data_IF_636560086305
#
_entry.id   IF_636560086305
#
_cell.length_a   1.000
_cell.length_b   1.000
_cell.length_c   1.000
_cell.angle_alpha   90.00
_cell.angle_beta   90.00
_cell.angle_gamma   90.00
#
_symmetry.space_group_name_H-M   'P 1'
#
loop_
_entity.id
_entity.type
_entity.pdbx_description
1 polymer ?
#
# COMPACT_ATOMS: atom_id res chain seq x y z
N UNK A 1 79.24 -10.95 51.87
CA UNK A 1 77.83 -10.43 51.93
C UNK A 1 77.86 -10.71 50.21
N UNK A 2 76.52 -11.57 49.61
CA UNK A 2 75.22 -12.15 50.92
C UNK A 2 74.74 -13.27 49.70
N UNK A 3 74.06 -13.88 50.18
CA UNK A 3 73.10 -13.90 50.71
C UNK A 3 71.47 -14.12 49.49
N UNK A 4 71.43 -15.26 49.29
CA UNK A 4 70.01 -15.86 48.56
C UNK A 4 68.55 -15.86 49.35
N UNK A 5 67.66 -15.24 48.85
CA UNK A 5 66.40 -15.38 49.55
C UNK A 5 65.28 -15.55 48.42
N UNK A 6 63.53 -15.44 48.39
CA UNK A 6 63.93 -17.08 48.87
C UNK A 6 62.41 -16.98 48.03
N UNK A 7 61.79 -18.45 47.87
CA UNK A 7 60.40 -19.05 47.82
C UNK A 7 59.26 -18.72 48.44
N UNK A 8 57.84 -18.64 47.30
CA UNK A 8 56.46 -18.45 47.63
C UNK A 8 55.95 -19.70 46.46
N UNK A 9 54.51 -19.64 47.60
CA UNK A 9 54.24 -20.82 48.07
C UNK A 9 53.03 -21.23 46.80
N UNK A 10 52.56 -22.78 46.60
CA UNK A 10 51.44 -22.88 45.78
C UNK A 10 50.01 -22.82 46.33
N UNK A 11 49.18 -22.98 45.30
CA UNK A 11 47.32 -22.51 46.18
C UNK A 11 46.83 -23.34 46.99
N UNK A 12 46.00 -23.11 47.68
CA UNK A 12 45.02 -24.09 49.00
C UNK A 12 44.47 -24.82 48.22
N UNK A 13 44.06 -25.85 48.61
CA UNK A 13 42.91 -26.88 48.28
C UNK A 13 41.39 -26.58 48.08
N UNK A 14 40.92 -27.19 47.00
CA UNK A 14 39.49 -27.26 47.65
C UNK A 14 38.91 -27.97 48.63
N UNK A 15 37.95 -27.17 49.14
CA UNK A 15 36.97 -28.50 50.35
C UNK A 15 35.74 -28.88 49.71
N UNK A 16 35.20 -29.85 49.73
CA UNK A 16 33.88 -30.61 50.04
C UNK A 16 32.80 -30.59 49.01
N UNK A 17 32.34 -31.60 48.21
CA UNK A 17 31.23 -31.65 47.38
C UNK A 17 30.21 -31.05 48.44
N UNK A 18 29.10 -30.59 48.30
CA UNK A 18 27.17 -31.04 49.13
C UNK A 18 26.31 -30.95 47.84
N UNK A 19 25.51 -32.38 48.67
CA UNK A 19 24.30 -32.80 47.73
C UNK A 19 23.46 -32.23 47.16
N UNK A 20 23.26 -31.38 45.70
CA UNK A 20 21.77 -30.67 45.40
C UNK A 20 21.26 -31.43 44.80
N UNK A 21 19.80 -31.59 45.51
CA UNK A 21 18.74 -32.47 45.14
C UNK A 21 18.11 -32.13 44.06
N UNK A 22 18.12 -32.92 43.10
CA UNK A 22 17.74 -32.76 41.76
C UNK A 22 16.16 -32.48 41.80
N UNK A 23 15.69 -31.18 40.74
CA UNK A 23 14.17 -30.99 40.83
C UNK A 23 13.81 -32.39 39.68
N UNK A 24 12.00 -32.63 39.78
CA UNK A 24 11.68 -34.31 39.57
C UNK A 24 11.30 -33.70 37.88
N UNK A 25 12.14 -35.16 37.14
CA UNK A 25 11.81 -35.57 35.94
C UNK A 25 10.19 -35.31 35.32
N UNK A 26 9.80 -35.10 34.02
CA UNK A 26 8.75 -34.92 33.48
C UNK A 26 8.14 -36.12 33.09
N UNK A 27 7.57 -37.14 33.31
CA UNK A 27 7.33 -38.66 32.76
C UNK A 27 6.82 -37.98 31.26
N UNK A 28 7.82 -39.48 30.80
CA UNK A 28 7.97 -39.75 29.30
C UNK A 28 6.72 -40.36 28.60
N UNK A 29 6.61 -39.85 27.47
CA UNK A 29 5.62 -40.92 26.30
C UNK A 29 5.65 -42.17 26.53
N UNK A 30 4.78 -42.80 26.40
CA UNK A 30 4.59 -44.70 26.60
C UNK A 30 4.89 -44.63 24.97
N UNK A 31 5.59 -45.52 24.75
CA UNK A 31 6.11 -45.88 22.85
C UNK A 31 4.70 -47.69 23.53
N UNK A 32 4.24 -47.27 22.39
CA UNK A 32 3.34 -48.44 21.70
C UNK A 32 3.15 -48.62 20.45
N UNK A 33 4.13 -49.98 20.46
CA UNK A 33 4.62 -49.90 19.57
C UNK A 33 3.47 -51.07 18.44
N UNK A 34 2.91 -49.96 17.38
CA UNK A 34 2.31 -51.24 16.31
C UNK A 34 2.61 -51.49 15.24
N UNK A 35 4.07 -51.51 14.83
CA UNK A 35 4.09 -52.39 13.56
C UNK A 35 3.57 -53.91 12.98
N UNK A 36 2.87 -54.14 11.79
CA UNK A 36 3.24 -53.75 10.43
C UNK A 36 1.84 -54.57 10.25
N UNK A 37 1.05 -54.08 8.93
CA UNK A 37 1.21 -55.25 8.11
C UNK A 37 0.72 -54.46 6.44
N UNK A 38 1.43 -54.78 5.46
CA UNK A 38 1.31 -54.45 4.10
C UNK A 38 0.49 -55.49 3.39
N UNK A 39 -0.49 -55.36 2.73
CA UNK A 39 -1.08 -56.20 1.94
C UNK A 39 -2.28 -55.81 0.81
N UNK A 40 -1.74 -55.91 -0.36
CA UNK A 40 -2.81 -56.01 -1.08
C UNK A 40 -3.73 -55.19 -1.66
N UNK A 41 -3.37 -54.75 -3.13
CA UNK A 41 -4.55 -54.81 -4.07
C UNK A 41 -5.14 -56.39 -4.52
N UNK A 42 -7.11 -55.45 -4.57
CA UNK A 42 -7.64 -56.76 -5.71
C UNK A 42 -8.99 -55.96 -5.58
N UNK A 43 -9.58 -56.21 -6.72
CA UNK A 43 -10.90 -55.85 -7.40
C UNK A 43 -11.56 -55.34 -6.31
N UNK A 44 -12.62 -54.38 -6.98
CA UNK A 44 -13.80 -54.34 -6.19
C UNK A 44 -15.20 -54.14 -7.68
N UNK A 45 -15.91 -54.94 -8.42
CA UNK A 45 -17.13 -54.69 -9.37
C UNK A 45 -18.24 -54.00 -9.45
N UNK A 46 -18.41 -53.52 -10.57
CA UNK A 46 -20.04 -53.19 -10.51
C UNK A 46 -20.70 -52.41 -10.69
N UNK A 47 -21.49 -51.51 -11.63
CA UNK A 47 -22.56 -50.69 -11.54
C UNK A 47 -23.37 -51.59 -12.51
N UNK A 48 -24.60 -51.94 -11.82
CA UNK A 48 -25.61 -52.59 -12.76
C UNK A 48 -26.35 -51.98 -13.91
N UNK A 49 -26.36 -52.28 -15.07
CA UNK A 49 -27.02 -51.85 -15.95
C UNK A 49 -28.63 -52.10 -16.60
N UNK A 50 -29.68 -51.83 -16.28
CA UNK A 50 -30.95 -51.85 -16.94
C UNK A 50 -31.10 -51.50 -18.20
N UNK A 51 -31.06 -52.68 -19.04
CA UNK A 51 -31.31 -52.89 -20.30
C UNK A 51 -32.35 -51.85 -21.65
N UNK A 52 -32.23 -50.85 -22.97
CA UNK A 52 -32.73 -50.59 -23.74
C UNK A 52 -33.67 -51.85 -23.93
N UNK A 53 -35.12 -51.17 -24.50
CA UNK A 53 -34.93 -51.36 -26.37
C UNK A 53 -35.91 -50.12 -27.51
N UNK A 54 -34.93 -50.05 -28.18
CA UNK A 54 -35.45 -49.72 -29.69
C UNK A 54 -35.83 -48.62 -30.16
N UNK A 55 -35.52 -47.94 -30.72
CA UNK A 55 -35.79 -46.38 -31.39
C UNK A 55 -37.40 -47.09 -32.75
N UNK A 56 -37.41 -45.80 -32.69
CA UNK A 56 -37.57 -45.36 -34.29
C UNK A 56 -37.96 -43.88 -34.44
N UNK A 57 -37.01 -43.13 -35.54
CA UNK A 57 -37.10 -42.44 -36.50
C UNK A 57 -37.62 -40.45 -36.48
N UNK A 58 -36.54 -39.88 -36.72
CA UNK A 58 -36.92 -38.41 -37.24
C UNK A 58 -36.66 -37.32 -36.64
N UNK A 59 -36.32 -35.99 -37.50
CA UNK A 59 -36.28 -34.94 -36.89
C UNK A 59 -37.38 -33.65 -37.03
N UNK A 60 -37.70 -33.03 -36.08
CA UNK A 60 -38.58 -31.93 -36.10
C UNK A 60 -37.75 -30.37 -35.68
N UNK A 61 -37.36 -29.66 -36.78
CA UNK A 61 -37.45 -28.25 -36.28
C UNK A 61 -37.29 -27.69 -35.66
N UNK A 62 -35.88 -26.73 -35.78
CA UNK A 62 -35.64 -25.21 -35.57
C UNK A 62 -37.00 -24.80 -34.54
N UNK A 63 -36.90 -23.46 -33.48
CA UNK A 63 -37.96 -22.16 -33.32
C UNK A 63 -36.27 -21.22 -33.13
N UNK A 64 -36.21 -20.46 -33.70
CA UNK A 64 -35.79 -19.16 -33.47
C UNK A 64 -36.12 -18.30 -32.69
N UNK A 65 -35.68 -17.78 -31.52
CA UNK A 65 -36.13 -16.49 -30.86
C UNK A 65 -36.01 -15.30 -31.79
N UNK A 66 -37.07 -14.36 -31.70
CA UNK A 66 -37.15 -13.19 -32.51
C UNK A 66 -37.00 -11.85 -31.98
N UNK A 67 -36.18 -11.09 -32.32
CA UNK A 67 -35.77 -10.50 -31.33
C UNK A 67 -36.68 -8.76 -31.82
N UNK A 68 -36.84 -8.23 -30.93
CA UNK A 68 -37.87 -6.76 -31.45
C UNK A 68 -37.22 -6.24 -31.83
N UNK A 69 -37.76 -5.08 -33.30
CA UNK A 69 -37.46 -4.17 -34.31
C UNK A 69 -37.17 -2.61 -33.15
N UNK A 70 -35.95 -1.96 -33.75
CA UNK A 70 -36.29 -0.70 -33.03
C UNK A 70 -36.76 0.44 -33.62
N UNK A 71 -37.53 1.35 -32.70
CA UNK A 71 -38.47 2.70 -33.13
C UNK A 71 -38.24 3.39 -34.46
N UNK A 72 -38.32 4.03 -35.46
CA UNK A 72 -38.21 5.14 -36.29
C UNK A 72 -38.05 6.77 -35.86
N UNK A 73 -36.92 7.20 -36.53
CA UNK A 73 -36.50 8.76 -36.15
C UNK A 73 -37.85 9.53 -37.09
N UNK A 74 -38.28 10.59 -35.69
CA UNK A 74 -38.81 11.47 -36.12
C UNK A 74 -38.44 13.36 -35.96
N UNK A 75 -38.82 13.57 -37.08
CA UNK A 75 -37.81 15.31 -36.91
C UNK A 75 -38.75 16.27 -36.48
N UNK A 76 -38.74 17.04 -35.83
CA UNK A 76 -38.59 18.61 -35.94
C UNK A 76 -40.06 19.12 -35.22
N UNK A 77 -39.70 20.43 -34.65
CA UNK A 77 -40.58 21.57 -34.08
C UNK A 77 -41.99 21.39 -32.91
N UNK A 78 -41.95 22.55 -32.54
CA UNK A 78 -43.37 23.09 -32.15
C UNK A 78 -43.23 23.33 -30.21
N UNK A 79 -43.79 24.59 -30.34
CA UNK A 79 -43.93 25.28 -28.86
C UNK A 79 -45.22 25.25 -28.18
N UNK A 80 -45.29 25.58 -26.89
CA UNK A 80 -46.54 24.66 -26.05
C UNK A 80 -47.65 25.34 -25.54
N UNK A 81 -48.51 24.76 -25.11
CA UNK A 81 -49.55 25.79 -24.21
C UNK A 81 -49.69 25.02 -22.91
N UNK A 82 -49.83 26.16 -22.03
CA UNK A 82 -50.71 25.97 -20.43
C UNK A 82 -51.71 25.50 -19.55
N UNK A 83 -52.04 25.67 -18.52
CA UNK A 83 -52.34 24.53 -17.73
C UNK A 83 -53.95 24.72 -17.34
N UNK A 84 -54.90 23.99 -16.18
CA UNK A 84 -55.46 23.57 -15.29
C UNK A 84 -55.76 22.62 -15.00
N UNK A 85 -55.81 23.18 -13.58
CA UNK A 85 -56.84 22.94 -12.47
C UNK A 85 -57.67 21.92 -12.78
N UNK A 86 -58.56 21.16 -11.96
CA UNK A 86 -58.84 20.96 -10.13
C UNK A 86 -59.10 20.04 -10.14
N UNK A 87 -59.23 19.17 -8.28
CA UNK A 87 -59.93 18.91 -7.86
C UNK A 87 -59.52 18.66 -6.18
N UNK A 88 -59.73 18.98 -5.14
CA UNK A 88 -60.26 19.09 -3.75
C UNK A 88 -60.53 17.65 -3.31
N UNK A 89 -60.51 17.50 -2.18
CA UNK A 89 -60.33 16.04 -1.21
C UNK A 89 -59.89 16.69 0.14
N UNK A 90 -60.47 17.07 1.30
CA UNK A 90 -59.80 17.51 2.26
C UNK A 90 -60.64 16.63 3.63
N UNK A 91 -59.55 15.70 4.64
CA UNK A 91 -60.07 15.33 5.62
C UNK A 91 -59.01 15.41 6.73
N UNK A 92 -59.16 16.67 7.66
CA UNK A 92 -58.60 16.53 9.04
C UNK A 92 -58.93 15.87 9.96
N UNK A 93 -57.74 15.66 10.69
CA UNK A 93 -57.28 16.18 11.63
C UNK A 93 -56.63 14.83 12.80
N UNK A 94 -55.58 14.94 13.69
CA UNK A 94 -54.89 14.69 14.86
C UNK A 94 -53.39 14.66 14.98
N UNK A 95 -52.57 15.37 15.21
CA UNK A 95 -50.98 15.37 15.84
C UNK A 95 -50.92 14.64 17.06
N UNK A 96 -50.03 14.13 16.72
CA UNK A 96 -48.94 13.58 18.16
C UNK A 96 -47.92 13.83 17.94
N UNK A 97 -47.16 15.07 18.42
CA UNK A 97 -45.81 15.34 18.60
C UNK A 97 -45.20 14.04 19.10
N UNK A 98 -43.96 13.13 19.10
CA UNK A 98 -42.84 12.97 19.36
C UNK A 98 -41.97 12.49 18.64
N UNK A 99 -41.15 12.99 18.14
CA UNK A 99 -39.41 12.68 18.02
C UNK A 99 -39.06 13.06 16.99
N UNK A 100 -37.58 14.20 17.29
CA UNK A 100 -36.97 14.71 16.64
C UNK A 100 -35.98 12.95 16.40
N UNK A 101 -36.30 12.80 14.66
CA UNK A 101 -35.28 12.17 14.24
C UNK A 101 -34.60 12.77 14.08
N UNK A 102 -33.05 12.85 14.12
CA UNK A 102 -32.06 13.48 14.09
C UNK A 102 -32.06 12.97 12.63
N UNK A 103 -31.83 13.34 11.34
CA UNK A 103 -30.95 12.97 9.89
C UNK A 103 -29.51 13.07 11.04
N UNK A 104 -28.95 12.02 10.90
CA UNK A 104 -27.91 11.41 10.80
C UNK A 104 -26.98 12.09 9.45
N UNK A 105 -26.82 13.45 8.88
CA UNK A 105 -25.76 13.63 8.14
C UNK A 105 -24.79 12.61 7.97
N UNK A 106 -25.04 11.58 7.88
CA UNK A 106 -23.54 10.71 7.37
C UNK A 106 -22.58 11.58 6.28
N UNK A 107 -21.74 12.48 7.16
CA UNK A 107 -20.68 13.15 6.90
C UNK A 107 -19.75 11.95 5.86
N UNK A 108 -20.46 11.51 4.49
CA UNK A 108 -19.46 10.62 3.88
C UNK A 108 -18.35 11.21 4.12
N UNK A 109 -16.80 10.27 4.55
CA UNK A 109 -15.91 11.39 4.66
C UNK A 109 -15.43 10.34 2.84
N UNK A 110 -15.16 11.45 2.09
CA UNK A 110 -14.32 10.94 0.67
C UNK A 110 -13.16 10.04 0.66
N UNK A 111 -13.61 8.90 0.40
CA UNK A 111 -12.31 7.85 -0.07
C UNK A 111 -11.58 8.50 -1.16
N UNK A 112 -10.61 8.19 -0.48
CA UNK A 112 -9.72 9.92 -1.21
C UNK A 112 -9.32 9.39 -2.38
N UNK A 113 -9.60 8.48 -3.58
CA UNK A 113 -10.71 7.85 -4.61
C UNK A 113 -11.44 8.99 -5.16
N UNK A 114 -12.14 10.30 -4.57
CA UNK A 114 -13.02 10.61 -5.08
C UNK A 114 -13.12 12.15 -4.39
N UNK A 115 -11.82 12.58 -3.86
CA UNK A 115 -11.47 14.11 -3.79
C UNK A 115 -11.00 14.32 -4.98
N UNK A 116 -11.97 15.22 -5.81
CA UNK A 116 -11.71 15.71 -6.66
C UNK A 116 -9.78 16.46 -7.05
N UNK A 117 -9.10 17.01 -7.96
CA UNK A 117 -8.04 17.25 -8.61
C UNK A 117 -7.82 18.00 -7.53
N UNK A 118 -6.27 17.43 -6.99
CA UNK A 118 -5.74 18.52 -5.79
C UNK A 118 -5.17 19.37 -6.07
N UNK A 119 -4.24 19.51 -7.78
CA UNK A 119 -3.67 20.25 -7.76
C UNK A 119 -4.49 21.58 -8.55
N UNK A 120 -3.81 22.91 -7.74
CA UNK A 120 -4.85 24.47 -8.22
C UNK A 120 -4.18 25.72 -7.82
N UNK A 121 -4.54 26.56 -7.82
CA UNK A 121 -3.49 27.61 -7.85
C UNK A 121 -3.02 27.91 -6.55
N UNK A 122 -2.03 28.07 -6.37
CA UNK A 122 -1.04 28.74 -5.28
C UNK A 122 -0.39 29.89 -5.19
N UNK A 123 0.02 30.30 -4.14
CA UNK A 123 0.92 31.68 -3.99
C UNK A 123 2.27 31.12 -4.04
N UNK A 124 2.86 31.91 -5.07
CA UNK A 124 4.61 31.53 -5.47
C UNK A 124 5.11 32.44 -5.05
N UNK A 125 4.75 33.37 -4.16
CA UNK A 125 5.55 34.52 -3.18
C UNK A 125 6.79 34.75 -3.55
N UNK A 126 6.36 35.69 -5.23
CA UNK A 126 7.72 36.18 -5.60
C UNK A 126 9.14 36.94 -5.41
N UNK A 127 8.35 37.58 -3.90
CA UNK A 127 9.42 38.53 -3.29
C UNK A 127 10.02 37.45 -2.74
N UNK A 128 9.92 36.18 -2.44
CA UNK A 128 11.10 35.10 -2.30
C UNK A 128 11.87 34.70 -2.92
N UNK A 129 12.63 35.41 -4.10
CA UNK A 129 13.09 34.26 -5.12
C UNK A 129 13.37 33.18 -4.84
N UNK A 130 12.57 32.18 -4.52
CA UNK A 130 12.29 30.81 -4.06
C UNK A 130 13.52 29.62 -5.78
N UNK A 131 13.06 30.32 -7.00
CA UNK A 131 13.85 30.10 -8.15
C UNK A 131 15.13 29.39 -8.47
N UNK A 132 15.75 30.42 -7.46
CA UNK A 132 17.37 30.84 -7.14
C UNK A 132 17.62 29.59 -6.71
N UNK A 133 16.98 28.83 -5.93
CA UNK A 133 17.32 27.97 -4.95
C UNK A 133 17.32 26.80 -5.37
N UNK A 134 18.60 25.81 -4.88
CA UNK A 134 18.77 24.51 -5.40
C UNK A 134 17.89 23.74 -5.57
N UNK A 135 17.00 23.59 -4.67
CA UNK A 135 15.83 22.96 -4.49
C UNK A 135 14.42 23.93 -4.68
N UNK A 136 14.49 23.99 -6.21
CA UNK A 136 13.18 25.07 -6.05
C UNK A 136 11.49 25.16 -5.94
N UNK A 137 11.36 25.51 -4.84
CA UNK A 137 9.76 25.56 -4.22
C UNK A 137 9.26 26.71 -3.51
N UNK A 138 8.65 27.37 -4.03
CA UNK A 138 7.72 28.21 -3.52
C UNK A 138 7.27 28.22 -1.76
N UNK A 139 7.38 29.13 -0.84
CA UNK A 139 7.37 29.04 0.55
C UNK A 139 6.32 28.11 1.01
N UNK A 140 5.18 27.83 0.43
CA UNK A 140 4.02 27.22 0.54
C UNK A 140 3.67 25.66 0.82
N UNK A 141 4.73 25.36 -0.45
CA UNK A 141 5.15 23.92 -1.02
C UNK A 141 6.43 23.23 0.08
N UNK A 142 7.32 24.10 0.40
CA UNK A 142 8.61 24.05 1.06
C UNK A 142 8.88 22.78 2.44
N UNK A 143 7.92 22.93 3.12
CA UNK A 143 7.28 21.91 4.23
C UNK A 143 6.56 20.89 4.07
N UNK A 144 6.06 21.04 2.49
CA UNK A 144 5.28 19.66 2.30
C UNK A 144 5.82 18.69 1.28
N UNK A 145 6.88 18.68 0.44
CA UNK A 145 7.98 17.94 -0.48
C UNK A 145 8.32 16.83 1.15
N UNK A 146 7.95 15.83 0.42
CA UNK A 146 8.16 14.40 0.56
C UNK A 146 7.06 13.79 2.20
N UNK A 147 6.15 14.67 2.48
CA UNK A 147 5.22 14.27 3.29
C UNK A 147 4.21 14.18 2.75
N UNK A 148 3.57 15.05 1.88
CA UNK A 148 2.28 14.69 0.69
C UNK A 148 2.34 15.26 -0.55
N UNK A 149 3.22 15.56 -0.67
CA UNK A 149 3.87 15.99 -2.62
C UNK A 149 5.18 15.16 -2.69
N UNK A 150 5.82 15.24 -4.08
CA UNK A 150 6.79 14.85 -4.63
C UNK A 150 7.12 16.31 -5.58
N UNK A 151 8.57 16.75 -5.59
CA UNK A 151 8.77 17.59 -6.59
C UNK A 151 10.23 17.30 -7.02
N UNK A 152 10.13 17.54 -8.17
CA UNK A 152 11.59 17.77 -9.33
C UNK A 152 11.61 19.26 -10.04
N UNK A 153 12.73 19.71 -10.37
CA UNK A 153 12.84 20.35 -11.17
C UNK A 153 13.85 20.58 -12.63
N UNK A 154 13.62 21.11 -13.91
CA UNK A 154 14.65 21.14 -14.54
C UNK A 154 15.23 22.57 -14.56
N UNK A 155 16.21 22.37 -15.03
CA UNK A 155 17.19 24.25 -15.59
C UNK A 155 17.26 23.46 -16.79
N UNK A 156 16.93 25.23 -17.69
CA UNK A 156 17.75 25.29 -18.76
C UNK A 156 18.44 26.46 -19.36
N UNK A 157 19.31 26.90 -19.90
CA UNK A 157 19.71 28.46 -20.05
C UNK A 157 20.07 28.35 -21.60
N UNK A 158 19.69 29.59 -21.93
CA UNK A 158 19.74 30.04 -23.49
C UNK A 158 20.50 31.30 -23.61
N UNK A 159 21.87 31.34 -23.69
CA UNK A 159 22.52 32.53 -24.60
C UNK A 159 21.93 33.81 -25.47
N UNK A 160 21.81 34.76 -25.52
CA UNK A 160 21.48 35.46 -26.79
C UNK A 160 22.86 36.42 -26.95
N UNK A 161 23.01 36.57 -28.36
CA UNK A 161 23.91 37.55 -28.64
C UNK A 161 23.56 38.72 -28.02
N UNK A 162 24.57 39.56 -27.65
CA UNK A 162 25.00 40.53 -26.18
C UNK A 162 25.23 40.25 -24.52
N UNK A 163 25.43 38.89 -24.48
CA UNK A 163 25.99 38.05 -23.13
C UNK A 163 24.92 38.23 -22.04
N UNK A 164 23.54 38.09 -22.61
CA UNK A 164 22.04 38.16 -21.95
C UNK A 164 22.03 36.41 -21.64
N UNK A 165 21.74 36.26 -20.46
CA UNK A 165 21.50 34.52 -20.37
C UNK A 165 20.55 34.56 -19.76
N UNK A 166 19.33 33.91 -19.88
CA UNK A 166 17.94 33.80 -19.70
C UNK A 166 18.28 32.52 -19.39
N UNK A 167 17.45 31.93 -18.08
CA UNK A 167 17.44 30.95 -17.54
C UNK A 167 15.90 30.56 -16.97
N UNK A 168 15.51 29.33 -17.63
CA UNK A 168 14.15 28.98 -17.57
C UNK A 168 14.05 27.68 -16.64
N UNK A 169 13.23 27.58 -15.61
CA UNK A 169 13.60 26.32 -14.19
C UNK A 169 11.89 25.85 -14.22
N UNK A 170 12.04 24.44 -14.77
CA UNK A 170 10.49 24.42 -14.59
C UNK A 170 10.26 22.94 -13.13
N UNK A 171 8.88 23.42 -12.64
CA UNK A 171 8.96 22.72 -11.47
C UNK A 171 7.94 21.93 -11.38
N UNK A 172 8.18 20.43 -11.52
CA UNK A 172 7.16 19.74 -11.39
C UNK A 172 6.76 18.86 -10.35
N UNK A 173 5.24 19.63 -9.81
CA UNK A 173 4.60 19.34 -8.37
C UNK A 173 3.82 17.90 -8.57
N UNK A 174 3.96 16.85 -7.95
CA UNK A 174 2.86 15.74 -7.63
C UNK A 174 1.96 15.59 -6.57
N UNK A 175 0.71 15.74 -6.36
CA UNK A 175 0.25 15.68 -5.42
C UNK A 175 -0.10 13.78 -4.91
N UNK A 176 -0.85 13.69 -4.07
CA UNK A 176 -1.02 12.47 -3.87
C UNK A 176 -2.34 11.58 -4.23
N UNK A 177 -2.98 12.31 -5.12
CA UNK A 177 -4.00 11.71 -6.54
C UNK A 177 -3.59 11.40 -7.50
N UNK A 178 -1.72 11.96 -7.22
CA UNK A 178 -1.39 12.20 -8.99
C UNK A 178 -1.78 13.71 -9.58
N UNK A 179 -2.69 14.32 -9.58
CA UNK A 179 -2.85 15.28 -10.16
C UNK A 179 -1.37 16.41 -9.92
N UNK A 180 -1.02 17.11 -10.77
CA UNK A 180 -0.02 17.95 -10.98
C UNK A 180 0.47 19.29 -11.37
N UNK A 181 0.82 20.49 -10.23
CA UNK A 181 0.80 22.00 -11.11
C UNK A 181 2.86 22.14 -11.57
N UNK A 182 2.30 22.58 -12.55
CA UNK A 182 3.71 22.89 -13.22
C UNK A 182 4.37 24.02 -12.81
N UNK A 183 4.88 24.31 -12.50
CA UNK A 183 5.88 26.14 -12.38
C UNK A 183 6.94 26.31 -13.31
N UNK A 184 6.72 27.34 -14.40
CA UNK A 184 8.00 27.68 -15.12
C UNK A 184 8.14 29.26 -14.47
N UNK A 185 9.46 29.35 -14.17
CA UNK A 185 10.08 30.33 -13.93
C UNK A 185 11.13 30.85 -15.04
N UNK A 186 10.84 32.26 -15.50
CA UNK A 186 12.50 32.48 -16.41
C UNK A 186 12.93 33.93 -15.78
N UNK A 187 13.70 33.93 -16.02
CA UNK A 187 14.84 35.09 -15.48
C UNK A 187 16.47 35.22 -15.77
N UNK A 188 16.40 36.30 -15.92
CA UNK A 188 17.93 37.06 -16.30
C UNK A 188 18.74 36.50 -14.82
N UNK A 189 19.90 35.73 -15.63
CA UNK A 189 20.96 35.52 -14.79
C UNK A 189 21.53 36.93 -13.76
N UNK A 190 21.43 37.50 -14.39
CA UNK A 190 22.40 38.78 -14.31
C UNK A 190 21.22 39.59 -13.09
N UNK A 191 20.31 39.59 -13.31
CA UNK A 191 18.69 40.27 -12.56
C UNK A 191 17.95 39.15 -12.22
N UNK A 192 18.21 37.96 -11.20
CA UNK A 192 17.03 36.98 -10.94
C UNK A 192 16.12 37.47 -10.06
N UNK A 193 15.73 38.99 -9.60
CA UNK A 193 14.87 39.18 -9.18
C UNK A 193 13.45 39.64 -10.05
N UNK A 194 14.02 39.66 -11.47
CA UNK A 194 13.26 40.21 -12.46
C UNK A 194 12.54 38.83 -13.52
N UNK A 195 11.53 38.08 -12.45
CA UNK A 195 11.38 36.68 -12.52
C UNK A 195 9.95 36.49 -13.22
N UNK A 196 9.48 36.30 -14.25
CA UNK A 196 8.40 35.56 -15.22
C UNK A 196 7.86 34.45 -14.35
N UNK A 197 7.04 34.90 -13.62
CA UNK A 197 6.43 33.08 -13.36
C UNK A 197 5.09 32.62 -13.83
N UNK A 198 4.68 31.27 -13.93
CA UNK A 198 3.66 30.91 -15.09
C UNK A 198 3.46 29.58 -13.90
N UNK A 199 2.11 29.03 -13.89
CA UNK A 199 1.63 27.73 -13.05
C UNK A 199 0.45 27.54 -14.32
N UNK A 200 0.51 26.02 -14.49
CA UNK A 200 -0.06 24.53 -15.19
C UNK A 200 -0.57 24.15 -13.83
N UNK A 201 -1.57 23.47 -14.46
CA UNK A 201 -2.38 22.31 -13.28
C UNK A 201 -2.88 21.27 -14.19
N UNK A 202 -2.64 19.99 -13.79
CA UNK A 202 -2.85 18.79 -14.97
C UNK A 202 -3.67 17.73 -13.92
N UNK A 203 -4.68 17.25 -14.37
CA UNK A 203 -5.61 16.36 -13.53
C UNK A 203 -4.57 14.95 -13.29
N UNK A 204 -4.99 14.28 -12.73
CA UNK A 204 -4.27 12.72 -12.53
C UNK A 204 -4.89 12.05 -13.90
N UNK A 205 -3.56 11.06 -13.89
CA UNK A 205 -3.42 10.00 -15.00
C UNK A 205 -4.90 9.37 -14.87
N UNK A 206 -5.21 8.60 -15.61
CA UNK A 206 -6.49 7.95 -16.04
C UNK A 206 -6.00 6.79 -15.54
N UNK A 207 -6.87 6.23 -15.44
CA UNK A 207 -6.63 5.42 -14.42
C UNK A 207 -6.08 3.48 -14.80
N UNK A 208 -5.09 2.79 -14.55
CA UNK A 208 -4.57 1.79 -15.62
C UNK A 208 -5.31 0.64 -15.38
N UNK A 209 -5.58 0.37 -16.65
CA UNK A 209 -6.17 -1.18 -17.16
C UNK A 209 -5.33 -2.01 -16.56
N UNK A 210 -6.11 -3.20 -16.14
CA UNK A 210 -5.58 -4.77 -15.65
C UNK A 210 -4.17 -5.23 -16.52
N UNK A 211 -3.88 -5.12 -17.58
CA UNK A 211 -3.02 -5.38 -18.60
C UNK A 211 -1.66 -3.99 -18.31
N UNK A 212 -1.82 -2.97 -18.16
CA UNK A 212 -0.71 -1.72 -17.70
C UNK A 212 -0.52 -2.65 -16.35
N UNK A 213 -1.15 -2.37 -15.34
CA UNK A 213 -1.08 -2.73 -14.17
C UNK A 213 -0.28 -4.13 -13.90
N UNK A 214 -0.53 -5.39 -14.50
CA UNK A 214 0.56 -6.26 -14.91
C UNK A 214 2.15 -6.07 -15.33
N UNK A 215 1.51 -5.43 -16.91
CA UNK A 215 3.33 -4.74 -17.48
C UNK A 215 4.18 -4.04 -15.98
N UNK A 216 3.74 -3.12 -15.33
CA UNK A 216 4.39 -2.60 -14.18
C UNK A 216 5.07 -3.39 -13.15
N UNK A 217 4.20 -4.17 -12.49
CA UNK A 217 4.14 -4.90 -11.62
C UNK A 217 5.64 -6.04 -12.78
N UNK A 218 6.07 -6.35 -13.53
CA UNK A 218 6.66 -6.84 -14.21
C UNK A 218 7.73 -6.16 -14.36
N UNK A 219 7.65 -4.70 -15.03
CA UNK A 219 8.77 -3.67 -14.74
C UNK A 219 9.75 -3.57 -13.63
N UNK A 220 8.56 -3.24 -12.32
CA UNK A 220 9.22 -2.39 -11.24
C UNK A 220 8.62 -3.67 -10.02
N UNK A 221 7.82 -4.48 -9.84
CA UNK A 221 7.45 -4.84 -8.62
C UNK A 221 7.76 -6.51 -8.18
N UNK A 222 8.38 -7.07 -9.43
CA UNK A 222 9.37 -7.96 -9.14
C UNK A 222 10.84 -7.89 -8.58
N UNK A 223 11.23 -6.89 -9.51
CA UNK A 223 12.38 -6.36 -8.57
C UNK A 223 11.90 -5.77 -6.85
N UNK A 224 11.43 -5.32 -6.76
CA UNK A 224 11.38 -4.57 -5.06
C UNK A 224 10.96 -6.02 -4.95
N UNK A 225 10.17 -7.26 -5.27
CA UNK A 225 10.08 -8.39 -4.09
C UNK A 225 11.29 -9.18 -3.82
N UNK A 226 11.90 -9.01 -4.69
CA UNK A 226 13.53 -9.72 -4.89
C UNK A 226 14.05 -9.00 -3.78
N UNK A 227 14.59 -7.85 -3.78
CA UNK A 227 15.29 -6.82 -3.02
C UNK A 227 14.91 -7.21 -1.11
N UNK A 228 13.45 -7.00 -1.34
CA UNK A 228 12.93 -6.86 0.25
C UNK A 228 13.25 -8.28 0.68
N UNK A 229 13.09 -9.18 -0.11
CA UNK A 229 13.60 -10.93 0.45
C UNK A 229 14.86 -11.27 0.87
N UNK A 230 15.49 -10.56 -0.53
CA UNK A 230 17.36 -10.88 -0.21
C UNK A 230 17.53 -9.84 1.18
N UNK A 231 17.01 -8.76 1.30
CA UNK A 231 17.13 -7.96 2.47
C UNK A 231 16.69 -8.97 4.20
N UNK A 232 15.71 -9.48 3.73
CA UNK A 232 15.05 -9.93 5.03
C UNK A 232 15.99 -11.08 5.07
N UNK A 233 15.86 -12.03 4.34
CA UNK A 233 17.08 -13.11 4.50
C UNK A 233 18.84 -12.37 5.36
N UNK A 234 19.01 -11.54 5.28
CA UNK A 234 20.47 -10.97 5.55
C UNK A 234 21.41 -10.84 4.43
N UNK A 235 21.16 -10.28 3.24
CA UNK A 235 22.16 -10.22 2.36
C UNK A 235 23.51 -10.89 2.81
N UNK A 236 24.13 -11.31 2.24
CA UNK A 236 25.42 -12.27 2.43
C UNK A 236 25.52 -13.81 2.11
N UNK A 237 25.82 -14.38 0.62
CA UNK A 237 26.24 -15.13 1.11
C UNK A 237 27.48 -15.68 1.65
N UNK A 238 27.90 -17.17 2.90
CA UNK A 238 28.64 -17.08 3.46
C UNK A 238 29.08 -16.85 4.79
N UNK A 239 28.59 -17.32 6.24
CA UNK A 239 29.16 -17.73 6.82
C UNK A 239 28.04 -17.53 8.33
N UNK A 240 28.11 -19.31 8.70
CA UNK A 240 27.34 -19.86 9.29
C UNK A 240 27.74 -19.27 11.00
N UNK A 241 26.75 -18.11 11.63
CA UNK A 241 27.28 -17.73 13.04
C UNK A 241 25.94 -17.23 14.15
N UNK A 242 25.44 -17.89 14.54
CA UNK A 242 24.06 -17.24 15.95
C UNK A 242 24.13 -16.10 16.03
N UNK A 243 24.27 -14.98 15.17
CA UNK A 243 23.14 -13.71 15.41
C UNK A 243 22.25 -12.77 13.79
N UNK A 244 21.02 -13.37 13.99
CA UNK A 244 20.47 -12.74 12.74
C UNK A 244 20.56 -10.78 13.50
N UNK A 245 21.25 -10.43 12.41
CA UNK A 245 21.59 -8.92 12.66
C UNK A 245 20.31 -8.21 12.25
N UNK A 246 19.22 -7.48 13.25
CA UNK A 246 18.41 -7.07 12.29
C UNK A 246 18.54 -6.28 11.62
N UNK A 247 18.32 -6.12 10.20
CA UNK A 247 18.71 -5.12 9.33
C UNK A 247 17.70 -4.08 9.03
N UNK A 248 18.05 -2.63 9.35
CA UNK A 248 17.17 -1.89 9.39
C UNK A 248 17.27 -0.99 7.86
N UNK A 249 16.71 -0.56 7.53
CA UNK A 249 16.97 0.55 6.21
C UNK A 249 16.55 1.87 6.54
N UNK A 250 17.43 2.89 6.50
CA UNK A 250 17.26 4.16 6.51
C UNK A 250 17.20 4.35 8.01
N UNK A 251 16.33 5.47 8.47
CA UNK A 251 16.49 5.97 10.08
C UNK A 251 15.65 4.55 10.49
N UNK A 252 15.16 3.62 10.06
CA UNK A 252 14.13 2.86 10.29
C UNK A 252 12.72 3.22 11.05
N UNK A 253 12.61 3.51 9.88
CA UNK A 253 11.02 4.42 9.45
C UNK A 253 10.21 3.49 8.78
N UNK A 254 8.73 3.07 9.09
CA UNK A 254 8.20 2.02 7.58
C UNK A 254 8.68 2.66 6.69
N UNK A 255 7.95 4.04 6.10
CA UNK A 255 8.17 4.83 5.06
C UNK A 255 9.77 4.47 3.85
N UNK A 256 10.84 4.02 4.58
CA UNK A 256 12.34 4.02 4.88
C UNK A 256 12.33 2.90 3.93
N UNK A 257 11.77 1.66 3.97
CA UNK A 257 11.95 0.42 3.52
C UNK A 257 11.27 0.44 1.93
N UNK A 258 10.04 0.98 1.44
CA UNK A 258 9.79 0.99 0.22
C UNK A 258 9.94 1.84 -0.44
N UNK A 259 10.56 2.89 0.21
CA UNK A 259 11.39 4.29 -0.53
C UNK A 259 12.36 3.78 -0.96
N UNK A 260 13.77 3.08 -0.33
CA UNK A 260 15.03 2.51 -0.92
C UNK A 260 14.80 1.53 -1.80
N UNK A 261 14.01 0.71 -1.53
CA UNK A 261 13.63 -0.40 -2.62
C UNK A 261 13.20 0.04 -4.03
N UNK A 262 12.31 0.91 -3.88
CA UNK A 262 12.07 1.63 -5.24
C UNK A 262 13.23 1.84 -6.14
N UNK A 263 13.84 3.04 -5.37
CA UNK A 263 15.38 3.71 -5.89
C UNK A 263 16.69 2.40 -6.18
N UNK A 264 16.68 1.71 -5.15
CA UNK A 264 17.71 1.08 -5.56
C UNK A 264 17.18 0.06 -6.70
N UNK A 265 16.30 -0.62 -7.09
CA UNK A 265 15.80 -2.35 -7.08
C UNK A 265 14.99 -1.82 -8.89
N UNK A 266 14.22 -0.64 -8.58
CA UNK A 266 13.10 -0.15 -9.86
C UNK A 266 13.56 0.99 -10.63
N UNK A 267 14.83 1.54 -10.50
CA UNK A 267 15.92 1.91 -11.38
C UNK A 267 15.55 3.70 -11.33
N UNK A 268 15.84 4.79 -11.85
CA UNK A 268 15.46 5.89 -11.97
C UNK A 268 14.52 5.89 -12.77
N UNK A 269 13.60 5.07 -13.76
CA UNK A 269 12.08 5.01 -14.45
C UNK A 269 11.17 5.16 -13.48
N UNK A 270 11.71 4.37 -12.46
CA UNK A 270 10.22 4.27 -11.37
C UNK A 270 9.81 5.78 -11.13
N UNK A 271 8.56 5.94 -10.52
CA UNK A 271 8.34 7.22 -9.83
C UNK A 271 8.37 6.73 -8.25
N UNK A 272 8.64 7.33 -7.67
CA UNK A 272 9.19 8.04 -6.08
C UNK A 272 7.82 7.83 -5.37
N UNK A 273 7.95 7.23 -4.07
CA UNK A 273 6.40 7.67 -3.64
C UNK A 273 6.44 8.97 -3.63
N UNK A 274 4.70 9.39 -3.61
CA UNK A 274 4.29 10.69 -3.33
C UNK A 274 3.92 11.19 -1.77
N UNK A 275 5.15 11.69 -1.01
CA UNK A 275 5.51 11.61 0.26
C UNK A 275 5.28 10.14 0.81
N UNK A 276 4.74 9.96 1.88
CA UNK A 276 4.06 8.67 2.74
C UNK A 276 2.81 7.99 2.64
N UNK A 277 2.19 8.54 1.46
CA UNK A 277 0.96 8.25 1.64
C UNK A 277 0.37 7.59 0.09
N UNK A 278 1.60 7.89 -1.02
CA UNK A 278 0.95 7.33 -2.09
C UNK A 278 2.28 6.26 -3.02
N UNK A 279 1.85 5.14 -3.27
CA UNK A 279 2.76 4.53 -3.86
C UNK A 279 3.17 4.13 -5.22
N UNK A 280 2.20 4.63 -5.95
CA UNK A 280 1.73 4.36 -7.19
C UNK A 280 -0.15 4.13 -7.69
N UNK A 281 -0.22 3.26 -8.74
CA UNK A 281 -1.40 3.19 -9.25
C UNK A 281 -2.53 2.28 -7.90
N UNK A 282 -3.46 2.58 -8.05
CA UNK A 282 -4.09 1.82 -6.79
C UNK A 282 -4.60 0.49 -7.41
N UNK A 283 -4.08 -0.75 -6.53
CA UNK A 283 -4.55 -2.58 -6.95
C UNK A 283 -5.69 -2.81 -5.96
N UNK A 284 -6.00 -2.35 -5.08
CA UNK A 284 -6.73 -2.55 -3.87
C UNK A 284 -7.27 -1.46 -3.02
N UNK A 285 -8.04 -1.45 -2.47
CA UNK A 285 -9.03 -0.35 -1.31
C UNK A 285 -9.37 -1.09 -0.69
N UNK A 286 -9.52 -0.56 0.85
CA UNK A 286 -10.23 -1.11 2.04
C UNK A 286 -10.57 -0.32 2.68
N UNK A 287 -11.96 0.41 3.51
CA UNK A 287 -12.22 1.27 4.18
C UNK A 287 -13.51 0.72 5.01
N UNK A 288 -12.62 0.07 6.55
CA UNK A 288 -13.22 -0.60 7.43
C UNK A 288 -14.23 -1.87 6.85
N UNK A 289 -14.25 -2.54 5.57
CA UNK A 289 -14.73 -3.49 5.42
C UNK A 289 -16.09 -2.73 5.00
N UNK A 290 -16.30 -1.74 4.74
CA UNK A 290 -17.57 -1.02 4.41
C UNK A 290 -17.61 -0.79 3.07
N UNK A 291 -16.31 -0.42 2.52
CA UNK A 291 -15.88 0.02 1.28
C UNK A 291 -14.55 -1.11 0.80
N UNK A 292 -14.64 -1.72 -0.27
CA UNK A 292 -13.77 -2.66 -1.01
C UNK A 292 -14.16 -2.42 -2.99
N UNK A 293 -12.58 -2.23 -2.88
CA UNK A 293 -12.25 -1.74 -4.49
C UNK A 293 -11.43 -2.85 -4.33
N UNK A 294 -11.01 -3.31 -6.58
CA UNK A 294 -10.10 -4.08 -6.32
C UNK A 294 -9.70 -4.04 -7.90
N UNK A 295 -8.87 -3.73 -8.19
CA UNK A 295 -8.23 -3.16 -9.61
C UNK A 295 -7.87 -4.02 -10.10
N UNK A 296 -7.01 -4.77 -9.59
CA UNK A 296 -5.70 -5.83 -10.05
C UNK A 296 -5.83 -6.88 -8.97
N UNK A 297 -5.45 -8.04 -9.24
CA UNK A 297 -4.63 -9.07 -8.47
C UNK A 297 -3.71 -8.41 -7.54
N UNK A 298 -3.45 -8.32 -6.45
CA UNK A 298 -2.09 -8.24 -5.06
C UNK A 298 -1.23 -9.14 -5.41
N UNK A 299 0.39 -8.54 -5.44
CA UNK A 299 1.43 -9.43 -6.20
C UNK A 299 2.38 -8.68 -5.28
N UNK A 300 3.63 -9.68 -5.25
CA UNK A 300 4.60 -9.39 -4.61
C UNK A 300 5.33 -8.28 -4.93
N UNK A 301 5.67 -7.25 -4.29
CA UNK A 301 6.62 -6.15 -4.64
C UNK A 301 5.55 -5.05 -4.44
N UNK A 302 4.10 -4.98 -4.64
CA UNK A 302 3.40 -4.14 -4.43
C UNK A 302 3.66 -3.36 -3.07
N UNK A 303 2.79 -2.19 -2.59
CA UNK A 303 2.95 -1.71 -1.81
C UNK A 303 1.85 -1.22 -0.86
N UNK A 304 1.70 -2.27 0.26
CA UNK A 304 0.99 -2.28 1.16
C UNK A 304 0.75 -0.40 2.42
N UNK A 305 -0.02 0.12 2.51
CA UNK A 305 -0.48 1.19 3.61
C UNK A 305 -1.24 1.10 3.98
N UNK A 306 -1.46 1.00 5.56
CA UNK A 306 -2.49 1.04 6.91
C UNK A 306 -2.56 2.39 7.62
N UNK A 307 -3.38 2.73 7.38
CA UNK A 307 -4.01 4.30 7.97
C UNK A 307 -5.03 3.75 9.05
N UNK A 308 -4.94 4.55 10.57
CA UNK A 308 -5.69 4.54 11.50
C UNK A 308 -6.34 3.24 11.92
N UNK A 309 -5.53 1.94 10.53
CA UNK A 309 -6.19 1.03 11.05
C UNK A 309 -5.97 0.06 11.96
N UNK A 310 -7.23 -0.32 12.73
CA UNK A 310 -7.35 -1.63 13.38
C UNK A 310 -7.67 -3.21 12.85
N UNK A 311 -7.15 -3.91 13.43
CA UNK A 311 -7.58 -5.39 12.72
C UNK A 311 -7.88 -5.88 13.83
N UNK A 312 -9.04 -6.69 13.89
CA UNK A 312 -9.37 -7.30 15.16
C UNK A 312 -9.98 -9.41 14.47
N UNK A 313 -9.21 -9.73 15.26
CA UNK A 313 -10.06 -11.08 14.95
C UNK A 313 -9.76 -12.25 15.73
N UNK A 314 -9.52 -13.74 14.79
CA UNK A 314 -9.25 -14.95 16.01
C UNK A 314 -8.12 -15.43 15.19
N UNK A 315 -7.27 -15.76 15.84
CA UNK A 315 -5.64 -16.95 15.46
C UNK A 315 -5.80 -17.87 16.53
N UNK A 316 -4.87 -18.77 15.22
CA UNK A 316 -5.00 -20.23 15.91
C UNK A 316 -6.20 -21.26 15.42
N UNK A 317 -6.04 -22.20 16.03
CA UNK A 317 -6.73 -23.71 15.94
C UNK A 317 -8.08 -23.12 17.20
N UNK A 318 -6.98 -22.45 18.35
CA UNK A 318 -7.65 -22.45 19.69
C UNK A 318 -8.51 -20.99 19.78
N UNK A 319 -8.39 -20.28 18.50
CA UNK A 319 -9.41 -19.19 18.18
C UNK A 319 -9.33 -18.30 19.32
N UNK A 320 -8.11 -17.73 19.32
CA UNK A 320 -7.19 -16.34 20.52
C UNK A 320 -7.80 -15.01 19.92
N UNK A 321 -8.45 -14.49 20.45
CA UNK A 321 -8.50 -13.16 20.04
C UNK A 321 -7.22 -12.33 20.23
N UNK A 322 -7.15 -11.66 18.67
CA UNK A 322 -6.06 -11.02 18.81
C UNK A 322 -6.31 -9.31 18.19
N UNK A 323 -5.77 -8.17 18.36
CA UNK A 323 -6.19 -7.06 18.28
C UNK A 323 -4.55 -6.36 17.70
N UNK A 324 -4.43 -5.62 16.06
CA UNK A 324 -3.15 -4.42 16.21
C UNK A 324 -3.75 -3.56 15.88
N UNK A 325 -3.16 -2.52 15.78
CA UNK A 325 -3.52 -0.96 15.53
C UNK A 325 -2.32 -0.83 14.27
N UNK A 326 -2.50 0.41 13.82
CA UNK A 326 -1.33 0.46 12.70
C UNK A 326 -1.27 2.15 12.15
N UNK A 327 -0.86 2.95 12.42
CA UNK A 327 -0.55 4.14 11.23
C UNK A 327 -1.63 5.04 12.54
N UNK A 328 -1.22 4.74 13.88
CA UNK A 328 -2.36 5.74 14.69
C UNK A 328 -1.84 6.91 14.71
N UNK A 329 -2.46 8.53 14.80
CA UNK A 329 -2.38 9.45 15.19
C UNK A 329 -1.52 9.96 16.33
N UNK A 330 -0.70 9.43 16.55
CA UNK A 330 -0.35 10.14 18.22
C UNK A 330 0.92 9.18 18.88
N UNK A 331 1.67 8.23 17.85
CA UNK A 331 2.53 7.53 18.68
C UNK A 331 4.03 7.99 18.76
N UNK A 332 4.09 8.29 17.53
CA UNK A 332 5.37 9.43 16.86
C UNK A 332 5.48 10.27 16.00
N UNK A 333 4.70 11.64 16.39
CA UNK A 333 4.85 12.48 15.57
C UNK A 333 4.70 12.30 14.36
N UNK A 334 4.49 11.14 13.54
CA UNK A 334 4.11 11.09 12.23
C UNK A 334 2.62 10.68 11.65
N UNK A 335 2.37 11.58 11.10
CA UNK A 335 0.51 11.13 10.34
C UNK A 335 0.51 10.68 9.20
N UNK A 336 1.55 9.88 8.84
CA UNK A 336 2.11 9.15 7.41
C UNK A 336 1.19 7.63 7.54
N UNK A 337 0.72 7.60 8.19
CA UNK A 337 0.30 5.71 8.59
C UNK A 337 1.16 4.71 8.88
N UNK A 338 1.15 3.37 8.33
CA UNK A 338 2.08 2.53 8.23
C UNK A 338 2.26 1.92 6.75
N UNK A 339 3.68 1.25 6.69
CA UNK A 339 3.79 0.65 5.48
C UNK A 339 4.65 -0.39 5.02
N UNK A 340 3.92 -1.37 4.15
CA UNK A 340 5.20 -2.72 4.52
C UNK A 340 4.93 -2.99 2.77
N UNK A 341 6.00 -3.98 2.05
CA UNK A 341 6.13 -4.68 0.84
C UNK A 341 5.40 -5.80 0.84
N UNK A 342 4.81 -5.83 -0.25
CA UNK A 342 4.18 -7.29 -0.18
C UNK A 342 5.21 -8.47 -0.62
N UNK A 343 5.17 -9.33 0.29
CA UNK A 343 5.61 -10.73 0.33
C UNK A 343 4.79 -11.85 -0.72
N UNK A 344 3.75 -11.86 -0.31
CA UNK A 344 2.59 -12.60 -0.14
C UNK A 344 1.21 -12.63 -0.09
N UNK A 345 0.50 -12.58 -1.25
CA UNK A 345 -0.86 -12.60 -1.46
C UNK A 345 -2.09 -14.31 -1.22
N UNK A 346 -2.70 -14.25 -0.20
CA UNK A 346 -3.61 -14.96 -0.34
C UNK A 346 -4.88 -15.04 -0.56
N UNK A 347 -5.59 -14.61 -1.62
CA UNK A 347 -6.61 -14.23 -2.28
C UNK A 347 -7.95 -15.27 -1.86
N UNK A 348 -7.61 -16.56 -1.85
CA UNK A 348 -9.09 -17.06 -0.78
C UNK A 348 -9.35 -16.63 0.71
N UNK A 349 -7.75 -16.46 1.26
CA UNK A 349 -7.99 -16.14 2.60
C UNK A 349 -7.92 -14.81 2.80
N UNK A 350 -8.15 -13.69 2.01
CA UNK A 350 -7.84 -12.03 2.14
C UNK A 350 -6.91 -11.49 2.79
N UNK A 351 -6.07 -12.04 2.43
CA UNK A 351 -4.95 -12.16 3.73
C UNK A 351 -3.65 -11.95 2.78
N UNK A 352 -2.69 -10.62 3.16
CA UNK A 352 -1.66 -10.56 2.64
C UNK A 352 -0.19 -10.60 3.79
N UNK A 353 0.46 -10.74 3.21
CA UNK A 353 1.81 -11.45 3.96
C UNK A 353 3.17 -10.01 3.75
N UNK A 354 3.62 -9.22 4.47
CA UNK A 354 4.57 -8.41 3.78
C UNK A 354 5.15 -7.82 5.10
N UNK A 355 6.47 -7.49 4.14
CA UNK A 355 7.95 -7.05 4.83
C UNK A 355 7.44 -5.36 5.48
N UNK A 356 7.80 -5.34 6.81
CA UNK A 356 7.45 -3.98 7.36
C UNK A 356 8.90 -3.90 8.38
N UNK A 357 8.76 -2.54 8.60
CA UNK A 357 9.99 -2.42 9.65
C UNK A 357 9.56 -0.95 10.50
N UNK A 358 10.04 -0.73 11.74
CA UNK A 358 10.05 0.47 12.61
C UNK A 358 9.33 0.12 13.77
N UNK A 359 8.78 -1.35 13.53
CA UNK A 359 7.53 -1.32 15.14
C UNK A 359 8.62 -2.05 16.36
N UNK A 360 8.65 -1.68 17.49
CA UNK A 360 9.53 -2.68 18.46
C UNK A 360 8.81 -3.83 18.64
N UNK A 361 9.92 -4.71 18.53
CA UNK A 361 9.49 -6.70 18.90
C UNK A 361 8.79 -6.50 20.00
N UNK A 362 7.44 -6.85 20.57
CA UNK A 362 6.80 -7.48 21.49
C UNK A 362 7.69 -8.43 22.74
N UNK A 363 7.93 -7.18 23.72
CA UNK A 363 8.87 -8.33 24.79
C UNK A 363 10.37 -8.27 24.81
N UNK A 364 11.07 -7.36 24.04
CA UNK A 364 12.17 -6.83 23.77
C UNK A 364 12.44 -5.05 23.64
N UNK A 365 13.46 -4.65 24.91
CA UNK A 365 13.40 -3.43 25.17
C UNK A 365 13.52 -2.58 23.62
N UNK A 366 13.04 -1.62 23.62
CA UNK A 366 13.06 -0.22 22.46
C UNK A 366 13.95 -0.28 21.45
N UNK A 367 14.26 -1.16 20.75
CA UNK A 367 15.03 -1.42 19.59
C UNK A 367 14.15 -1.50 18.17
N UNK A 368 14.03 -0.18 17.78
CA UNK A 368 12.75 -0.63 16.13
C UNK A 368 13.72 -1.76 15.65
N UNK A 369 12.28 -2.19 15.52
CA UNK A 369 13.16 -3.61 14.93
C UNK A 369 13.03 -3.61 13.31
N UNK A 370 14.31 -4.46 12.89
CA UNK A 370 14.54 -4.39 11.36
C UNK A 370 13.48 -5.10 10.86
N UNK A 371 13.81 -5.20 9.62
CA UNK A 371 13.19 -5.87 8.90
C UNK A 371 12.25 -6.82 9.14
N UNK A 372 10.83 -7.46 9.17
CA UNK A 372 10.43 -8.68 9.47
C UNK A 372 9.32 -8.92 8.83
N UNK A 373 8.92 -10.00 8.63
CA UNK A 373 7.34 -10.21 7.71
C UNK A 373 6.39 -10.71 8.29
N UNK A 374 4.91 -10.04 8.58
CA UNK A 374 4.36 -9.84 9.19
C UNK A 374 2.40 -10.12 8.38
N UNK A 375 1.73 -10.89 8.73
CA UNK A 375 0.22 -10.71 8.49
C UNK A 375 -0.88 -10.41 8.34
N UNK A 376 -1.33 -9.65 7.44
CA UNK A 376 -2.57 -8.95 7.23
C UNK A 376 -3.88 -9.71 7.38
N UNK A 377 -4.62 -9.80 8.04
CA UNK A 377 -5.92 -10.46 7.33
C UNK A 377 -7.26 -9.28 6.77
N UNK A 378 -7.45 -9.36 5.65
CA UNK A 378 -7.90 -8.02 5.23
C UNK A 378 -9.16 -7.93 5.54
N UNK A 379 -9.82 -8.89 5.72
CA UNK A 379 -11.51 -9.46 5.89
C UNK A 379 -11.36 -9.05 7.87
N UNK A 380 -10.16 -8.88 8.88
CA UNK A 380 -10.30 -8.73 10.27
C UNK A 380 -10.05 -7.31 10.62
N UNK A 381 -10.24 -6.55 9.27
CA UNK A 381 -9.94 -4.96 9.52
C UNK A 381 -11.32 -4.08 10.50
N UNK A 382 -11.12 -3.72 11.52
CA UNK A 382 -12.25 -2.84 12.20
C UNK A 382 -12.64 -1.48 11.54
N UNK A 383 -11.60 -1.18 11.64
CA UNK A 383 -11.67 0.50 11.27
C UNK A 383 -10.41 1.21 10.45
N UNK A 384 -10.22 1.96 9.90
CA UNK A 384 -9.31 2.72 8.71
C UNK A 384 -9.60 2.72 8.20
N UNK A 385 -8.19 2.63 7.26
CA UNK A 385 -7.88 2.53 5.50
C UNK A 385 -6.46 0.96 5.36
N UNK A 386 -7.14 0.15 4.58
CA UNK A 386 -5.84 -0.42 3.99
C UNK A 386 -6.02 -0.29 2.37
N UNK A 387 -4.70 0.52 1.94
CA UNK A 387 -4.49 0.45 0.41
C UNK A 387 -3.36 -0.85 -0.29
N UNK A 388 -3.20 -0.94 -1.02
CA UNK A 388 -2.44 -1.50 -2.48
C UNK A 388 -2.35 -0.94 -3.60
N UNK A 389 -0.58 -0.22 -3.51
CA UNK A 389 -0.45 0.37 -4.56
C UNK A 389 0.61 -0.29 -5.29
N UNK A 390 0.84 -0.25 -6.65
CA UNK A 390 1.80 -0.78 -7.81
C UNK A 390 2.43 0.03 -8.34
N UNK A 391 3.61 -0.04 -7.76
CA UNK A 391 5.07 1.14 -8.19
C UNK A 391 4.73 0.78 -9.84
N UNK A 392 4.64 2.17 -10.33
CA UNK A 392 4.84 2.56 -12.11
C UNK A 392 5.73 3.59 -12.40
N UNK A 393 5.61 3.87 -13.71
CA UNK A 393 6.91 4.29 -14.18
C UNK A 393 6.56 6.37 -13.99
N UNK A 394 7.81 7.17 -14.62
CA UNK A 394 7.37 8.30 -14.58
C UNK A 394 6.52 8.58 -15.81
N UNK A 395 6.89 7.84 -16.46
CA UNK A 395 5.93 7.98 -18.16
C UNK A 395 4.32 8.14 -17.81
N UNK A 396 3.88 7.54 -16.55
CA UNK A 396 2.66 7.64 -16.11
C UNK A 396 2.01 8.99 -16.08
N UNK A 397 2.88 9.93 -15.08
CA UNK A 397 2.16 11.03 -15.19
C UNK A 397 3.50 12.08 -15.79
N UNK A 398 3.70 11.52 -17.12
CA UNK A 398 4.52 12.37 -18.08
C UNK A 398 5.83 12.75 -17.95
N UNK A 399 6.17 11.83 -17.17
CA UNK A 399 7.78 12.56 -16.21
C UNK A 399 8.97 11.94 -16.81
N UNK A 400 8.41 11.45 -18.35
CA UNK A 400 9.47 10.17 -18.70
C UNK A 400 10.63 11.35 -19.65
N UNK A 401 12.02 11.04 -20.02
CA UNK A 401 12.74 11.90 -20.49
C UNK A 401 12.56 11.54 -21.98
#
# INVERSE_FOLDING_TARGET
GSSAAPARAPPPPVPGAVPVSAPPIPPEPSTEKEEVEESSADDMPGPDTSSLPAAPSAPVSRKSMERPPPPPPGSASGAPPMPSRTSTRQSLDVGRQTSMGRKSMDAGRPSGDQLGQIAGEIDLAPESMWWTNPDPLPPVLANRNGLDILSESEESQKSRRGGRTTVSKDVYVLYMDYSQTVITAQYDAKDPGDCSLEQQHEPPPPRLRQDQLEAYWGKFGRAIAKAASELASGGGGGSSSSSKKDTTVGEGRPENLPLELIKRSAGKDALLPVGVRAYGALVYANLANASTMQYDEIRPGDILTLRNAKFEGHHGALKQRYKSEYGMQGGSGSTAGHVAVVEEWDGTRRSVRAWEQGREREGKERKAGGVRSEKFRLGDLRSGEVRVWRVVGRDWVGWAE
#
